data_IF_774459945935
#
_entry.id   IF_774459945935
#
_cell.length_a   1.000
_cell.length_b   1.000
_cell.length_c   1.000
_cell.angle_alpha   90.00
_cell.angle_beta   90.00
_cell.angle_gamma   90.00
#
_symmetry.space_group_name_H-M   'P 1'
#
loop_
_entity.id
_entity.type
_entity.pdbx_description
1 polymer ?
#
# COMPACT_ATOMS: atom_id res chain seq x y z
N UNK A 1 -15.43 4.64 -15.90
CA UNK A 1 -16.00 3.12 -15.51
C UNK A 1 -15.05 3.14 -14.13
N UNK A 2 -15.44 2.27 -13.24
CA UNK A 2 -15.12 1.76 -11.69
C UNK A 2 -14.22 0.72 -12.18
N UNK A 3 -13.28 0.97 -11.73
CA UNK A 3 -12.05 -0.06 -11.58
C UNK A 3 -12.18 -1.56 -10.74
N UNK A 4 -13.45 -1.82 -10.63
CA UNK A 4 -14.07 -3.17 -9.64
C UNK A 4 -13.54 -4.38 -10.24
N UNK A 5 -12.26 -4.77 -9.64
CA UNK A 5 -11.88 -6.22 -9.86
C UNK A 5 -13.20 -7.33 -9.37
N UNK A 6 -13.58 -8.59 -10.41
CA UNK A 6 -14.00 -9.66 -9.77
C UNK A 6 -13.58 -10.41 -8.48
N UNK A 7 -14.59 -11.15 -8.00
CA UNK A 7 -14.36 -11.18 -6.39
C UNK A 7 -13.56 -10.27 -5.20
N UNK A 8 -13.71 -8.91 -5.77
CA UNK A 8 -12.67 -7.87 -4.43
C UNK A 8 -14.76 -6.89 -4.22
N UNK A 9 -14.25 -6.92 -2.91
CA UNK A 9 -15.44 -5.77 -2.68
C UNK A 9 -14.39 -4.22 -3.07
N UNK A 10 -15.36 -3.53 -2.84
CA UNK A 10 -15.14 -1.53 -3.64
C UNK A 10 -15.10 -0.60 -2.01
N UNK A 11 -14.02 -2.23 -1.13
CA UNK A 11 -13.45 -1.04 -0.10
C UNK A 11 -12.08 -1.75 0.57
N UNK A 12 -11.44 -0.41 0.61
CA UNK A 12 -9.96 -1.11 1.30
C UNK A 12 -9.60 -1.81 1.79
N UNK A 13 -10.15 -1.72 3.30
CA UNK A 13 -9.90 -3.37 4.11
C UNK A 13 -10.66 -4.56 3.63
N UNK A 14 -11.66 -4.49 3.54
CA UNK A 14 -12.10 -5.96 2.85
C UNK A 14 -11.22 -6.34 1.76
N UNK A 15 -10.88 -5.39 0.60
CA UNK A 15 -10.14 -5.87 -0.28
C UNK A 15 -8.83 -6.51 0.54
N UNK A 16 -8.14 -5.68 0.85
CA UNK A 16 -6.64 -6.49 1.26
C UNK A 16 -6.80 -7.68 2.43
N UNK A 17 -8.21 -7.67 2.83
CA UNK A 17 -8.58 -8.67 3.70
C UNK A 17 -7.88 -10.27 2.80
N UNK A 18 -8.76 -10.03 1.52
CA UNK A 18 -8.40 -10.95 0.62
C UNK A 18 -7.01 -11.03 0.19
N UNK A 19 -6.71 -10.22 -0.74
CA UNK A 19 -5.48 -10.98 -0.66
C UNK A 19 -4.54 -11.01 0.32
N UNK A 20 -4.00 -10.50 1.07
CA UNK A 20 -3.27 -10.64 2.27
C UNK A 20 -3.33 -12.44 2.70
N UNK A 21 -4.35 -12.79 2.55
CA UNK A 21 -4.20 -14.51 2.87
C UNK A 21 -4.02 -15.29 1.58
N UNK A 22 -3.78 -14.10 0.67
CA UNK A 22 -3.11 -15.71 -0.79
C UNK A 22 -1.76 -15.89 -0.47
N UNK A 23 -1.96 -17.19 -0.97
CA UNK A 23 -0.29 -18.13 -0.94
C UNK A 23 0.40 -17.62 -2.16
N UNK A 24 0.05 -17.41 -3.01
CA UNK A 24 0.19 -17.06 -4.52
C UNK A 24 -0.91 -15.97 -4.96
N UNK A 25 -0.49 -14.96 -5.76
CA UNK A 25 -1.26 -13.84 -6.53
C UNK A 25 -1.00 -14.51 -7.45
N UNK A 26 -2.95 -14.59 -8.38
CA UNK A 26 -3.12 -14.78 -9.51
C UNK A 26 -3.48 -13.32 -9.92
N UNK A 27 -3.34 -12.84 -11.21
CA UNK A 27 -3.51 -11.23 -12.34
C UNK A 27 -4.49 -10.29 -11.54
N UNK A 28 -5.23 -11.54 -11.37
CA UNK A 28 -6.43 -10.49 -10.70
C UNK A 28 -6.69 -9.79 -9.15
N UNK A 29 -5.69 -10.84 -8.17
CA UNK A 29 -5.20 -10.34 -7.15
C UNK A 29 -4.16 -9.21 -7.12
N UNK A 30 -3.24 -9.14 -8.45
CA UNK A 30 -2.27 -8.04 -8.37
C UNK A 30 -3.06 -6.66 -8.67
N UNK A 31 -3.88 -6.97 -9.79
CA UNK A 31 -4.98 -6.08 -9.84
C UNK A 31 -5.46 -5.17 -8.49
N UNK A 32 -5.42 -6.36 -8.04
CA UNK A 32 -6.72 -5.60 -6.60
C UNK A 32 -5.80 -4.99 -5.56
N UNK A 33 -4.59 -5.52 -5.29
CA UNK A 33 -3.24 -4.75 -5.03
C UNK A 33 -2.52 -3.30 -5.65
N UNK A 34 -2.52 -3.70 -6.52
CA UNK A 34 -2.09 -2.51 -7.24
C UNK A 34 -3.28 -1.14 -6.76
N UNK A 35 -4.99 -1.71 -6.92
CA UNK A 35 -5.57 -1.05 -6.20
C UNK A 35 -5.49 -0.36 -5.14
N UNK A 36 -4.89 -1.47 -4.79
CA UNK A 36 -4.82 -1.16 -2.64
C UNK A 36 -3.52 -0.08 -2.82
N UNK A 37 -2.27 -0.14 -3.61
CA UNK A 37 -1.65 0.86 -3.34
C UNK A 37 -1.65 2.09 -4.02
N UNK A 38 -2.39 2.22 -4.75
CA UNK A 38 -3.03 3.75 -4.78
C UNK A 38 -4.30 4.20 -3.96
N UNK A 39 -4.60 3.71 -3.40
CA UNK A 39 -5.19 4.21 -2.04
C UNK A 39 -4.49 4.21 -0.99
N UNK A 40 -3.38 3.63 -0.77
CA UNK A 40 -2.49 3.75 -0.15
C UNK A 40 -1.77 5.07 0.37
N UNK A 41 -1.23 5.25 -0.78
CA UNK A 41 -0.53 6.80 -1.44
C UNK A 41 -2.10 7.81 -0.46
N UNK A 42 -2.80 7.74 -0.85
CA UNK A 42 -4.40 8.48 -0.35
C UNK A 42 -4.25 8.70 1.11
N UNK A 43 -4.59 7.25 1.17
CA UNK A 43 -4.24 6.99 3.00
C UNK A 43 -2.89 7.77 3.26
N UNK A 44 -1.74 7.48 3.28
CA UNK A 44 -0.47 8.21 3.59
C UNK A 44 -0.86 10.03 3.29
N UNK A 45 -1.14 10.21 2.73
CA UNK A 45 -1.22 11.70 2.11
C UNK A 45 -2.32 12.35 2.87
N UNK A 46 -3.27 11.19 3.63
CA UNK A 46 -4.65 11.92 4.49
C UNK A 46 -3.52 11.91 6.08
N UNK A 47 -2.93 11.26 6.16
CA UNK A 47 -2.81 11.27 7.36
C UNK A 47 -1.34 12.47 7.81
N UNK A 48 -0.66 12.70 7.09
CA UNK A 48 0.09 13.72 6.90
C UNK A 48 -0.20 15.02 6.88
N UNK A 49 -1.99 15.03 6.37
CA UNK A 49 -2.53 16.28 6.24
C UNK A 49 -2.73 16.71 8.05
N UNK A 50 -3.10 15.46 8.98
CA UNK A 50 -3.60 15.26 10.53
C UNK A 50 -1.93 16.10 11.46
N UNK A 51 -0.99 16.04 10.65
CA UNK A 51 0.19 16.42 11.66
C UNK A 51 0.42 18.06 11.67
N UNK A 52 0.91 18.30 12.54
CA UNK A 52 1.52 19.96 13.01
C UNK A 52 3.08 19.82 12.77
N UNK A 53 3.64 18.96 12.85
CA UNK A 53 5.25 19.12 12.58
C UNK A 53 5.81 18.89 10.98
N UNK A 54 5.99 20.10 10.66
CA UNK A 54 6.60 19.73 8.89
C UNK A 54 7.18 18.28 8.83
N UNK A 55 8.52 18.60 9.55
CA UNK A 55 9.64 16.75 8.82
C UNK A 55 8.36 15.66 9.28
N UNK A 56 7.30 15.76 10.64
CA UNK A 56 6.76 14.65 10.07
C UNK A 56 6.14 14.48 8.78
N UNK A 57 5.16 15.70 8.55
CA UNK A 57 4.62 15.31 7.19
C UNK A 57 5.34 15.01 5.92
N UNK A 58 6.63 15.72 5.93
CA UNK A 58 7.48 15.18 4.66
C UNK A 58 7.73 13.91 4.94
N UNK A 59 8.07 13.12 6.00
CA UNK A 59 8.29 11.71 5.86
C UNK A 59 6.75 11.16 5.41
N UNK A 60 5.58 11.12 6.07
CA UNK A 60 5.08 10.09 5.17
C UNK A 60 4.44 10.91 4.00
N UNK A 61 3.85 12.09 3.60
CA UNK A 61 4.16 12.36 1.96
C UNK A 61 4.97 11.91 1.39
N UNK A 62 6.67 11.01 1.67
CA UNK A 62 7.50 10.47 0.86
C UNK A 62 6.32 8.88 0.96
N UNK A 63 6.43 8.60 2.06
CA UNK A 63 5.51 6.98 1.97
C UNK A 63 4.91 7.06 1.28
N UNK A 64 4.25 8.06 1.13
CA UNK A 64 2.39 8.11 -0.41
C UNK A 64 3.24 7.97 -1.57
N UNK A 65 4.26 8.51 -1.91
CA UNK A 65 4.80 8.71 -3.03
C UNK A 65 5.23 7.55 -3.61
N UNK A 66 5.67 7.05 -3.02
CA UNK A 66 6.31 5.28 -2.76
C UNK A 66 5.17 4.58 -3.39
N UNK A 67 4.51 4.22 -2.44
CA UNK A 67 3.36 3.70 -2.46
C UNK A 67 2.61 3.86 -4.58
N UNK A 68 2.57 4.64 -5.08
CA UNK A 68 2.41 5.20 -6.18
C UNK A 68 3.06 3.99 -7.44
N UNK A 69 4.87 4.03 -6.37
CA UNK A 69 6.11 3.57 -6.87
C UNK A 69 5.41 1.87 -6.81
N UNK A 70 4.87 1.12 -5.86
CA UNK A 70 4.92 -0.17 -6.26
C UNK A 70 3.24 -0.62 -6.91
N UNK A 71 2.80 0.44 -6.96
CA UNK A 71 1.61 0.06 -7.95
C UNK A 71 1.86 0.13 -9.23
N UNK A 72 2.47 1.13 -10.10
CA UNK A 72 3.30 0.77 -11.10
C UNK A 72 3.91 -0.56 -11.30
N UNK A 73 5.21 -1.23 -10.35
CA UNK A 73 5.71 -2.38 -10.35
C UNK A 73 4.23 -3.62 -10.93
N UNK A 74 3.78 -3.48 -9.71
CA UNK A 74 2.37 -4.34 -10.04
C UNK A 74 2.16 -4.47 -11.52
N UNK A 75 1.73 -3.16 -12.16
CA UNK A 75 1.23 -3.15 -13.37
C UNK A 75 2.80 -3.97 -14.56
N UNK A 76 3.90 -3.72 -13.94
CA UNK A 76 4.88 -4.70 -14.71
C UNK A 76 4.70 -6.56 -14.57
N UNK A 77 4.79 -6.62 -13.37
CA UNK A 77 3.75 -8.00 -12.77
C UNK A 77 3.12 -8.72 -13.91
N UNK A 78 1.80 -8.23 -13.55
CA UNK A 78 0.67 -8.21 -14.61
C UNK A 78 1.36 -8.19 -15.84
N UNK A 79 2.24 -7.25 -16.36
CA UNK A 79 2.28 -7.38 -18.15
C UNK A 79 3.50 -8.83 -18.20
N UNK A 80 4.11 -8.87 -17.30
CA UNK A 80 4.88 -10.57 -17.52
C UNK A 80 4.53 -11.79 -16.90
N UNK A 81 3.37 -11.53 -16.42
CA UNK A 81 2.26 -12.77 -16.70
C UNK A 81 1.18 -12.95 -17.72
N UNK A 82 1.71 -11.87 -18.41
CA UNK A 82 0.70 -11.67 -19.49
C UNK A 82 -0.94 -11.64 -19.40
N UNK A 83 -0.56 -10.57 -18.44
CA UNK A 83 -2.17 -9.83 -18.20
C UNK A 83 -2.62 -8.38 -18.62
N UNK A 84 -3.17 -7.75 -18.90
CA UNK A 84 -2.94 -5.89 -18.81
C UNK A 84 -4.13 -5.42 -18.17
N UNK A 85 -3.31 -4.29 -17.18
CA UNK A 85 -4.16 -3.73 -16.79
C UNK A 85 -3.80 -1.87 -16.51
N UNK A 86 -4.40 -0.86 -16.34
CA UNK A 86 -4.47 0.33 -16.15
C UNK A 86 -5.06 0.96 -14.88
N UNK A 87 -3.84 1.71 -14.53
CA UNK A 87 -4.30 2.32 -13.31
C UNK A 87 -5.24 3.31 -13.07
N UNK A 88 -6.28 3.31 -12.30
CA UNK A 88 -7.70 4.54 -12.72
C UNK A 88 -6.96 5.78 -11.91
N UNK A 89 -7.95 6.75 -12.37
CA UNK A 89 -7.48 7.96 -11.40
C UNK A 89 -8.23 7.69 -10.15
N UNK A 90 -7.16 8.56 -8.97
CA UNK A 90 -8.02 8.40 -7.96
C UNK A 90 -8.99 8.46 -7.21
N UNK A 91 -10.05 9.29 -8.39
CA UNK A 91 -11.23 10.08 -7.42
C UNK A 91 -12.13 8.53 -8.45
N UNK A 92 -11.79 7.66 -9.36
CA UNK A 92 -11.95 6.48 -10.02
C UNK A 92 -11.40 4.81 -9.68
N UNK A 93 -10.43 4.99 -8.57
CA UNK A 93 -9.88 3.96 -7.59
C UNK A 93 -11.39 3.65 -6.52
N UNK A 94 -12.04 2.78 -6.81
CA UNK A 94 -13.25 2.29 -5.93
C UNK A 94 -12.78 2.26 -4.07
N UNK A 95 -11.73 1.95 -4.04
CA UNK A 95 -10.85 2.18 -2.40
C UNK A 95 -10.71 3.16 -2.01
N UNK A 96 -10.29 4.02 -2.60
CA UNK A 96 -10.23 5.29 -2.32
C UNK A 96 -11.50 6.00 -1.08
N UNK A 97 -12.76 5.99 -1.52
CA UNK A 97 -13.34 5.83 -0.54
C UNK A 97 -13.62 5.72 1.02
N UNK A 98 -12.77 4.76 1.41
CA UNK A 98 -12.95 4.21 2.61
C UNK A 98 -11.09 4.08 3.01
N UNK A 99 -10.79 5.39 2.69
CA UNK A 99 -9.04 5.69 3.18
C UNK A 99 -9.45 7.14 3.52
N UNK A 100 -10.02 7.73 2.85
CA UNK A 100 -10.62 9.45 3.10
C UNK A 100 -11.24 9.80 4.37
N UNK A 101 -11.58 8.92 5.56
CA UNK A 101 -11.80 9.14 6.88
C UNK A 101 -10.86 10.15 7.86
N UNK A 102 -11.33 10.94 8.71
CA UNK A 102 -10.28 11.75 9.77
C UNK A 102 -9.64 10.68 10.51
N UNK A 103 -8.50 10.52 10.62
CA UNK A 103 -7.70 9.69 11.57
C UNK A 103 -6.92 10.63 13.16
N UNK A 104 -7.35 10.11 14.01
CA UNK A 104 -6.88 10.52 15.44
C UNK A 104 -5.20 10.28 15.21
N UNK A 105 -4.28 11.55 14.64
CA UNK A 105 -2.85 10.65 14.14
C UNK A 105 -2.13 11.10 15.51
N UNK A 106 -2.24 10.29 16.56
CA UNK A 106 -1.46 10.23 17.41
C UNK A 106 -0.42 8.93 17.33
N UNK A 107 0.07 8.96 18.51
CA UNK A 107 0.99 8.01 18.64
C UNK A 107 0.29 6.19 18.83
N UNK A 108 -0.82 6.16 19.32
CA UNK A 108 -1.42 4.85 19.27
C UNK A 108 -1.57 4.33 17.65
N UNK A 109 -2.51 5.14 16.72
CA UNK A 109 -2.11 5.24 15.00
C UNK A 109 -0.79 5.30 14.68
N UNK A 110 -0.40 5.74 15.43
CA UNK A 110 0.78 5.77 13.96
C UNK A 110 1.72 3.67 14.31
N UNK A 111 1.92 3.72 16.10
CA UNK A 111 2.08 2.28 15.82
C UNK A 111 1.63 1.35 15.23
N UNK A 112 -0.11 1.16 15.04
CA UNK A 112 -0.62 0.58 14.58
C UNK A 112 -0.23 0.50 12.32
N UNK A 113 0.01 1.80 12.08
CA UNK A 113 0.89 1.91 10.81
C UNK A 113 2.09 1.21 10.39
N UNK A 114 2.90 1.43 11.69
CA UNK A 114 4.33 1.02 11.37
C UNK A 114 4.06 -0.57 11.37
N UNK A 115 2.98 -1.41 12.40
CA UNK A 115 2.75 -2.72 12.42
C UNK A 115 2.11 -2.96 11.01
N UNK A 116 1.24 -2.28 10.48
CA UNK A 116 0.67 -2.14 8.99
C UNK A 116 1.81 -2.69 8.14
N UNK A 117 2.42 -1.48 7.72
CA UNK A 117 4.17 -1.79 6.89
C UNK A 117 4.59 -2.92 7.28
N UNK A 118 5.06 -3.30 8.26
CA UNK A 118 5.69 -4.78 8.36
C UNK A 118 5.30 -5.72 7.84
N UNK A 119 3.74 -5.69 8.47
CA UNK A 119 3.09 -7.20 7.63
C UNK A 119 3.02 -7.29 6.45
N UNK A 120 2.73 -5.25 5.52
CA UNK A 120 3.57 -5.64 4.31
C UNK A 120 4.11 -6.66 3.87
N UNK A 121 5.29 -5.68 4.31
CA UNK A 121 6.71 -6.37 3.76
C UNK A 121 6.55 -8.16 3.88
N UNK A 122 6.10 -8.55 4.86
CA UNK A 122 5.98 -10.11 4.82
C UNK A 122 5.30 -10.88 3.89
N UNK A 123 3.99 -10.32 3.48
CA UNK A 123 3.26 -10.33 2.99
C UNK A 123 4.11 -10.47 1.53
N UNK A 124 4.74 -9.60 1.12
CA UNK A 124 5.10 -9.26 -0.34
C UNK A 124 6.33 -10.26 -0.39
N UNK A 125 7.42 -10.79 0.84
CA UNK A 125 8.22 -11.89 0.90
C UNK A 125 7.84 -12.95 0.52
N UNK A 126 6.21 -13.42 1.22
CA UNK A 126 5.77 -14.65 1.25
C UNK A 126 5.44 -14.85 -0.25
N UNK A 127 4.88 -13.81 -1.06
CA UNK A 127 4.23 -14.22 -2.59
C UNK A 127 5.16 -14.19 -3.43
N UNK A 128 6.72 -13.13 -2.87
CA UNK A 128 7.76 -13.55 -3.62
C UNK A 128 7.99 -15.07 -3.54
N UNK A 129 7.92 -15.66 -2.64
CA UNK A 129 8.31 -17.11 -2.21
C UNK A 129 8.09 -17.97 -3.09
N UNK A 130 7.06 -17.73 -3.32
CA UNK A 130 5.59 -18.35 -3.78
C UNK A 130 5.62 -18.29 -5.28
N UNK A 131 6.21 -17.40 -6.00
CA UNK A 131 5.99 -16.58 -7.51
C UNK A 131 7.16 -17.32 -8.23
N UNK A 132 7.03 -18.31 -9.42
CA UNK A 132 7.58 -19.22 -10.68
C UNK A 132 8.62 -17.97 -11.57
N UNK A 133 7.53 -16.97 -11.89
CA UNK A 133 8.38 -15.95 -12.71
C UNK A 133 9.48 -15.24 -11.57
N UNK A 134 10.71 -15.43 -11.64
CA UNK A 134 12.02 -14.50 -11.00
C UNK A 134 12.18 -13.13 -10.72
N UNK A 135 11.46 -12.52 -12.11
CA UNK A 135 11.34 -11.01 -12.45
C UNK A 135 9.98 -10.44 -11.70
N UNK A 136 8.94 -11.35 -11.47
CA UNK A 136 8.09 -10.75 -10.48
C UNK A 136 8.41 -11.03 -9.41
N UNK A 137 9.25 -12.35 -8.78
CA UNK A 137 9.41 -11.93 -7.41
C UNK A 137 10.46 -10.87 -7.06
N UNK A 138 11.49 -10.55 -7.86
CA UNK A 138 12.05 -9.57 -7.36
C UNK A 138 10.97 -7.99 -7.37
N UNK A 139 10.05 -7.97 -8.14
CA UNK A 139 9.29 -6.82 -7.95
C UNK A 139 8.52 -6.51 -6.69
N UNK A 140 8.24 -7.73 -5.89
CA UNK A 140 7.70 -8.53 -4.80
C UNK A 140 8.85 -7.99 -3.84
N UNK A 141 9.80 -8.40 -3.55
CA UNK A 141 10.83 -7.99 -3.22
C UNK A 141 10.87 -6.75 -2.90
N UNK A 142 10.88 -5.94 -3.84
CA UNK A 142 11.42 -4.77 -3.96
C UNK A 142 10.20 -4.14 -3.49
N UNK A 143 9.06 -3.67 -3.77
CA UNK A 143 7.88 -3.07 -2.90
C UNK A 143 8.18 -3.56 -1.55
N UNK A 144 8.49 -4.98 -0.57
CA UNK A 144 8.41 -5.32 0.40
C UNK A 144 9.68 -4.66 1.28
N UNK A 145 10.91 -4.38 1.19
CA UNK A 145 12.16 -3.43 0.84
C UNK A 145 11.46 -2.31 0.95
N UNK A 146 10.63 -1.57 0.54
CA UNK A 146 10.33 -0.12 0.71
C UNK A 146 8.99 -0.07 1.65
N UNK A 147 8.44 -1.36 2.11
CA UNK A 147 7.58 -1.40 3.39
C UNK A 147 7.82 -1.30 4.52
N UNK A 148 9.18 -1.70 4.38
CA UNK A 148 10.14 -1.41 5.61
C UNK A 148 10.45 -0.33 5.94
N UNK A 149 11.03 0.16 5.11
CA UNK A 149 11.17 1.85 5.11
C UNK A 149 9.97 2.17 5.32
N UNK A 150 8.82 2.66 5.08
CA UNK A 150 7.70 2.90 5.57
C UNK A 150 7.50 3.02 6.78
N UNK A 151 7.81 1.42 7.40
CA UNK A 151 7.57 1.83 8.94
C UNK A 151 8.68 2.28 9.47
N UNK A 152 9.75 1.95 9.34
CA UNK A 152 11.01 3.04 9.72
C UNK A 152 10.47 4.42 9.81
N UNK A 153 10.06 4.94 9.03
CA UNK A 153 9.84 6.54 8.97
C UNK A 153 8.69 6.73 9.72
N UNK A 154 7.44 6.14 9.57
CA UNK A 154 6.40 5.87 10.54
C UNK A 154 6.65 5.80 12.17
N UNK A 155 7.78 5.54 12.36
CA UNK A 155 8.23 5.02 13.86
C UNK A 155 8.75 6.40 14.32
N UNK A 156 9.86 7.13 13.07
CA UNK A 156 10.59 8.23 13.25
C UNK A 156 9.31 9.67 13.58
N UNK A 157 7.92 9.27 13.04
CA UNK A 157 7.19 10.19 13.33
C UNK A 157 6.41 10.05 14.60
N UNK A 158 6.34 8.68 15.11
CA UNK A 158 6.07 8.47 16.46
C UNK A 158 7.21 9.16 17.41
N UNK A 159 8.39 9.20 17.13
CA UNK A 159 9.50 9.81 18.13
C UNK A 159 8.77 11.59 18.39
N UNK A 160 8.45 11.80 16.86
CA UNK A 160 8.52 13.59 16.71
C UNK A 160 6.99 13.86 17.80
N UNK A 161 6.23 12.45 17.84
CA UNK A 161 4.76 13.37 18.52
C UNK A 161 5.17 13.26 19.82
N UNK A 162 5.65 12.52 20.28
CA UNK A 162 6.12 11.86 22.01
C UNK A 162 6.76 13.45 22.57
N UNK A 163 7.85 14.11 21.51
CA UNK A 163 8.14 15.39 22.01
C UNK A 163 7.60 16.35 22.01
N UNK A 164 6.44 16.86 21.34
CA UNK A 164 5.68 17.18 21.74
C UNK A 164 4.80 18.16 22.55
#
# INVERSE_FOLDING_TARGET
MNAMIPGYPADFFGALEIVKVREKLAIDDIKALALIECAGEVFYLNVAKGLGNPEAKALLTKSGNEERGHAHRLLKAIKLLGGDFTLPEHDQNPLVASVMAEYPVNVEFMAMLVAGEKDGDLMYQRWAAAEANPEVAKIYLQNGKEETLHSERASQVIQMLGES
#
